data_IF_072278441970
#
_entry.id   IF_072278441970
#
_cell.length_a   1.000
_cell.length_b   1.000
_cell.length_c   1.000
_cell.angle_alpha   90.00
_cell.angle_beta   90.00
_cell.angle_gamma   90.00
#
_symmetry.space_group_name_H-M   'P 1'
#
loop_
_entity.id
_entity.type
_entity.pdbx_description
1 polymer ?
#
# COMPACT_ATOMS: atom_id res chain seq x y z
N UNK A 1 27.77 -9.11 -5.28
CA UNK A 1 27.18 -10.04 -4.02
C UNK A 1 25.88 -9.36 -3.62
N UNK A 2 24.71 -9.03 -4.05
CA UNK A 2 23.82 -8.67 -3.92
C UNK A 2 23.20 -9.24 -2.62
N UNK A 3 23.39 -8.18 -1.52
CA UNK A 3 22.72 -8.47 -0.21
C UNK A 3 21.32 -8.88 0.10
N UNK A 4 21.66 -10.25 0.55
CA UNK A 4 20.25 -10.66 0.92
C UNK A 4 19.72 -9.72 2.06
N UNK A 5 18.31 -9.79 1.44
CA UNK A 5 17.46 -9.18 2.55
C UNK A 5 17.16 -10.12 3.77
N UNK A 6 17.21 -9.84 5.08
CA UNK A 6 17.07 -10.56 6.18
C UNK A 6 15.78 -10.43 6.79
N UNK A 7 15.41 -11.24 7.40
CA UNK A 7 13.87 -11.33 7.76
C UNK A 7 13.89 -9.68 8.95
N UNK A 8 14.58 -9.45 9.50
CA UNK A 8 14.68 -8.59 10.17
C UNK A 8 14.93 -7.31 9.69
N UNK A 9 15.60 -7.12 8.63
CA UNK A 9 15.52 -5.80 7.48
C UNK A 9 13.90 -5.60 7.25
N UNK A 10 13.29 -6.77 6.83
CA UNK A 10 12.16 -6.89 6.05
C UNK A 10 11.00 -6.50 7.03
N UNK A 11 11.01 -6.90 8.53
CA UNK A 11 10.38 -6.50 9.07
C UNK A 11 10.37 -4.95 9.76
N UNK A 12 11.47 -4.57 9.91
CA UNK A 12 12.24 -3.05 9.97
C UNK A 12 11.33 -2.48 9.13
N UNK A 13 11.46 -2.70 7.91
CA UNK A 13 10.90 -2.10 6.60
C UNK A 13 9.75 -1.74 6.41
N UNK A 14 9.37 -2.74 6.93
CA UNK A 14 7.24 -3.07 7.12
C UNK A 14 6.19 -2.33 8.22
N UNK A 15 7.90 -1.83 9.17
CA UNK A 15 6.68 -1.29 10.38
C UNK A 15 7.58 0.36 10.51
N UNK A 16 8.32 0.73 9.17
CA UNK A 16 8.46 2.02 8.66
C UNK A 16 7.28 2.30 8.08
N UNK A 17 6.87 1.74 7.19
CA UNK A 17 6.00 1.95 5.93
C UNK A 17 4.15 1.85 6.92
N UNK A 18 4.50 0.87 7.64
CA UNK A 18 2.86 0.86 8.81
C UNK A 18 2.91 2.31 9.40
N UNK A 19 4.29 2.87 9.72
CA UNK A 19 3.87 4.38 10.43
C UNK A 19 3.92 5.41 9.33
N UNK A 20 4.40 5.14 8.24
CA UNK A 20 4.34 6.45 7.36
C UNK A 20 2.89 5.83 6.81
N UNK A 21 2.07 4.96 6.66
CA UNK A 21 0.88 5.19 6.10
C UNK A 21 -0.31 5.52 7.28
N UNK A 22 -0.30 5.31 8.61
CA UNK A 22 -0.68 5.82 9.98
C UNK A 22 -0.62 7.24 9.68
N UNK A 23 0.57 7.74 9.15
CA UNK A 23 0.66 9.13 9.32
C UNK A 23 -0.05 9.78 8.21
N UNK A 24 0.05 9.15 6.88
CA UNK A 24 -0.77 9.31 5.95
C UNK A 24 -2.37 9.71 6.28
N UNK A 25 -3.07 8.41 7.02
CA UNK A 25 -3.95 8.11 7.28
C UNK A 25 -4.67 9.50 8.42
N UNK A 26 -3.59 10.00 9.23
CA UNK A 26 -3.97 10.89 10.03
C UNK A 26 -4.18 12.58 9.45
N UNK A 27 -3.09 12.89 8.03
CA UNK A 27 -3.02 13.67 7.44
C UNK A 27 -4.51 13.94 6.71
N UNK A 28 -4.85 12.57 6.66
CA UNK A 28 -6.36 12.69 5.33
C UNK A 28 -6.99 12.97 6.49
N UNK A 29 -7.63 12.43 7.34
CA UNK A 29 -8.81 12.89 8.53
C UNK A 29 -8.56 14.23 9.20
N UNK A 30 -7.55 14.92 9.26
CA UNK A 30 -7.48 16.07 9.39
C UNK A 30 -7.84 17.13 7.96
N UNK A 31 -7.30 16.16 6.94
CA UNK A 31 -7.87 17.45 6.17
C UNK A 31 -9.05 16.79 5.55
N UNK A 32 -10.27 16.05 5.54
CA UNK A 32 -11.19 15.27 5.51
C UNK A 32 -12.45 16.55 6.70
N UNK A 33 -11.53 16.91 7.43
CA UNK A 33 -12.32 17.86 8.28
C UNK A 33 -12.21 19.21 8.01
N UNK A 34 -10.96 19.84 8.03
CA UNK A 34 -10.71 21.23 8.10
C UNK A 34 -11.55 20.92 6.20
N UNK A 35 -12.17 20.49 5.35
CA UNK A 35 -12.50 20.97 3.99
C UNK A 35 -13.19 19.59 3.97
N UNK A 36 -14.66 20.26 4.24
CA UNK A 36 -15.70 19.15 3.91
C UNK A 36 -16.13 19.51 2.51
N UNK A 37 -16.65 18.14 1.79
CA UNK A 37 -17.43 18.72 0.75
C UNK A 37 -18.70 19.46 0.66
N UNK A 38 -18.94 20.53 -0.48
CA UNK A 38 -19.54 21.62 -0.06
C UNK A 38 -21.33 20.66 -0.64
N UNK A 39 -22.09 21.15 -0.56
CA UNK A 39 -23.31 21.02 -1.18
C UNK A 39 -23.80 21.56 -2.45
N UNK A 40 -24.36 21.04 -3.03
CA UNK A 40 -25.19 21.83 -4.27
C UNK A 40 -25.73 23.13 -4.03
N UNK A 41 -25.63 24.67 -4.67
CA UNK A 41 -26.50 25.42 -4.02
C UNK A 41 -25.97 26.09 -2.65
N UNK A 42 -24.57 25.64 -2.16
CA UNK A 42 -23.72 26.37 -1.23
C UNK A 42 -23.57 27.86 -1.65
N UNK A 43 -23.75 29.04 -1.11
CA UNK A 43 -23.71 30.31 -1.21
C UNK A 43 -21.96 30.30 -0.69
N UNK A 44 -21.28 30.63 -0.92
CA UNK A 44 -19.50 31.19 -0.60
C UNK A 44 -19.64 32.37 -0.15
N UNK A 45 -19.81 33.27 -1.67
CA UNK A 45 -19.90 34.83 -1.71
C UNK A 45 -21.50 35.52 -1.98
N UNK A 46 -21.90 36.39 -0.58
CA UNK A 46 -23.27 36.46 -1.38
C UNK A 46 -22.89 37.96 -2.59
N UNK A 47 -21.72 38.74 -2.95
CA UNK A 47 -21.54 39.47 -3.48
C UNK A 47 -21.56 39.08 -5.11
N UNK A 48 -21.36 37.84 -5.10
CA UNK A 48 -21.17 37.41 -6.25
C UNK A 48 -22.23 36.46 -7.03
N UNK A 49 -22.10 36.25 -8.48
CA UNK A 49 -23.40 35.55 -8.88
C UNK A 49 -23.85 34.22 -8.41
N UNK A 50 -25.48 33.54 -8.74
CA UNK A 50 -25.27 32.47 -8.40
C UNK A 50 -24.37 31.21 -9.40
N UNK A 51 -24.27 31.72 -10.66
CA UNK A 51 -23.25 30.78 -10.85
C UNK A 51 -21.42 30.88 -10.69
N UNK A 52 -21.38 31.97 -10.65
CA UNK A 52 -20.00 31.92 -9.86
C UNK A 52 -19.91 31.27 -8.58
N UNK A 53 -20.69 31.12 -7.86
CA UNK A 53 -21.15 30.17 -6.27
C UNK A 53 -20.82 28.84 -6.83
N UNK A 54 -21.64 28.38 -8.12
CA UNK A 54 -22.21 27.00 -8.69
C UNK A 54 -20.28 26.78 -8.76
N UNK A 55 -20.24 27.20 -9.67
CA UNK A 55 -18.26 27.12 -10.29
C UNK A 55 -17.87 26.68 -9.31
N UNK A 56 -17.22 27.71 -8.05
CA UNK A 56 -16.45 27.79 -7.18
C UNK A 56 -16.66 26.52 -6.25
N UNK A 57 -18.35 26.15 -6.14
CA UNK A 57 -18.24 24.69 -4.95
C UNK A 57 -17.99 24.12 -6.11
N UNK A 58 -17.94 23.65 -7.47
CA UNK A 58 -17.77 22.42 -8.20
C UNK A 58 -16.21 22.55 -8.48
N UNK A 59 -15.39 23.89 -8.49
CA UNK A 59 -13.55 23.82 -8.12
C UNK A 59 -13.23 23.28 -7.23
N UNK A 60 -13.97 24.07 -6.07
CA UNK A 60 -13.54 23.24 -4.86
C UNK A 60 -13.61 21.76 -4.32
N UNK A 61 -15.13 21.25 -4.74
CA UNK A 61 -15.25 19.57 -4.97
C UNK A 61 -14.19 19.35 -5.01
N UNK A 62 -13.73 19.19 -6.64
CA UNK A 62 -12.91 19.05 -7.27
C UNK A 62 -11.23 19.12 -6.85
N UNK A 63 -10.59 20.20 -6.33
CA UNK A 63 -9.67 20.32 -5.49
C UNK A 63 -9.65 19.19 -4.64
N UNK A 64 -10.86 19.13 -4.13
CA UNK A 64 -10.78 18.03 -2.37
C UNK A 64 -10.67 16.47 -3.22
N UNK A 65 -11.42 16.23 -3.99
CA UNK A 65 -11.09 15.12 -4.87
C UNK A 65 -9.52 14.82 -5.39
N UNK A 66 -9.06 16.22 -5.62
CA UNK A 66 -7.70 15.57 -6.43
C UNK A 66 -7.14 15.61 -5.15
N UNK A 67 -6.98 15.88 -4.16
CA UNK A 67 -6.65 15.86 -2.83
C UNK A 67 -6.68 14.74 -1.91
N UNK A 68 -7.77 14.15 -1.90
CA UNK A 68 -7.89 13.02 -1.64
C UNK A 68 -6.98 11.67 -1.97
N UNK A 69 -7.74 12.04 -3.74
CA UNK A 69 -6.82 11.25 -4.55
C UNK A 69 -5.05 11.06 -4.36
N UNK A 70 -4.37 11.79 -3.92
CA UNK A 70 -3.19 12.37 -3.72
C UNK A 70 -2.82 11.20 -2.39
N UNK A 71 -3.44 11.21 -1.31
CA UNK A 71 -3.49 10.56 -0.20
C UNK A 71 -3.50 9.17 -0.41
N UNK A 72 -4.31 8.36 -1.33
CA UNK A 72 -4.80 7.29 -1.66
C UNK A 72 -3.42 6.48 -2.88
N UNK A 73 -2.78 7.53 -3.23
CA UNK A 73 -1.58 7.25 -3.85
C UNK A 73 -0.74 6.72 -3.34
N UNK A 74 -0.20 7.69 -2.32
CA UNK A 74 0.64 7.50 -1.11
C UNK A 74 0.52 6.13 -0.33
N UNK A 75 -0.31 5.98 -0.17
CA UNK A 75 -0.81 4.71 0.80
C UNK A 75 -0.32 3.73 -0.34
N UNK A 76 -0.92 3.71 -1.48
CA UNK A 76 -0.76 2.68 -2.36
C UNK A 76 0.91 2.51 -2.94
N UNK A 77 1.43 3.54 -2.89
CA UNK A 77 2.88 3.40 -2.90
C UNK A 77 3.41 2.64 -1.78
N UNK A 78 3.42 3.14 -0.58
CA UNK A 78 3.73 2.42 0.25
C UNK A 78 3.31 0.86 0.36
N UNK A 79 2.56 0.71 0.47
CA UNK A 79 1.59 -1.11 -0.07
C UNK A 79 3.07 -1.77 -0.92
N UNK A 80 2.88 -0.99 -2.60
CA UNK A 80 3.59 -1.64 -3.80
C UNK A 80 5.22 -1.47 -3.10
N UNK A 81 6.01 -0.61 -2.09
CA UNK A 81 7.17 -0.81 -1.92
C UNK A 81 7.01 -1.83 -0.47
N UNK A 82 6.06 -2.55 0.33
CA UNK A 82 6.44 -3.66 1.10
C UNK A 82 6.01 -4.71 0.25
N UNK A 83 5.24 -4.81 -0.84
CA UNK A 83 5.02 -5.97 -1.60
C UNK A 83 6.24 -6.75 -2.18
N UNK A 84 6.74 -5.48 -2.87
CA UNK A 84 7.82 -5.31 -3.43
C UNK A 84 9.28 -6.20 -2.47
N UNK A 85 9.63 -5.85 -1.37
CA UNK A 85 10.59 -5.76 -0.67
C UNK A 85 10.08 -7.24 0.03
N UNK A 86 8.97 -7.58 0.12
CA UNK A 86 8.81 -9.36 0.75
C UNK A 86 8.74 -10.29 -0.92
N UNK A 87 8.85 -9.66 -1.87
CA UNK A 87 9.41 -10.76 -3.05
C UNK A 87 10.95 -10.37 -3.57
N UNK A 88 11.65 -9.46 -3.17
CA UNK A 88 12.94 -9.49 -2.30
C UNK A 88 13.76 -10.41 -1.81
N UNK A 89 12.92 -10.42 -0.45
CA UNK A 89 13.32 -11.59 0.39
C UNK A 89 13.00 -13.06 -0.08
N UNK A 90 11.74 -13.44 -0.16
CA UNK A 90 11.53 -14.87 -1.07
C UNK A 90 12.53 -14.92 -1.51
N UNK A 91 13.21 -14.23 -3.08
CA UNK A 91 13.98 -14.09 -3.60
C UNK A 91 15.41 -14.72 -3.15
N UNK A 92 16.05 -14.02 -2.34
CA UNK A 92 16.92 -13.96 -1.39
C UNK A 92 17.51 -14.87 -0.81
N UNK A 93 15.77 -15.32 0.19
CA UNK A 93 16.25 -16.41 1.44
C UNK A 93 16.32 -17.35 0.96
N UNK A 94 15.19 -17.52 -0.37
CA UNK A 94 15.12 -19.06 -0.57
C UNK A 94 15.46 -19.15 -2.16
N UNK A 95 16.68 -18.51 -3.09
CA UNK A 95 17.15 -18.47 -3.96
C UNK A 95 16.13 -18.72 -5.53
N UNK A 96 14.75 -18.07 -4.75
CA UNK A 96 13.84 -18.28 -5.62
C UNK A 96 13.87 -17.31 -7.25
N UNK A 97 13.36 -17.91 -8.16
CA UNK A 97 13.51 -17.24 -9.26
C UNK A 97 12.45 -15.29 -9.42
N UNK A 98 12.71 -14.83 -9.62
CA UNK A 98 11.51 -13.33 -9.58
C UNK A 98 9.99 -14.03 -10.14
N UNK A 99 9.79 -15.05 -11.30
CA UNK A 99 8.23 -15.52 -11.24
C UNK A 99 7.87 -16.74 -9.88
N UNK A 100 8.75 -17.69 -9.46
CA UNK A 100 8.35 -18.04 -8.34
C UNK A 100 8.01 -17.37 -6.81
N UNK A 101 9.43 -16.22 -6.84
CA UNK A 101 8.63 -15.30 -5.54
C UNK A 101 7.54 -15.02 -5.81
N UNK A 102 7.10 -14.34 -6.73
CA UNK A 102 5.43 -13.17 -7.17
C UNK A 102 4.81 -15.00 -7.03
N UNK A 103 4.63 -15.95 -7.48
CA UNK A 103 3.85 -16.94 -7.02
C UNK A 103 3.56 -17.45 -5.50
N UNK A 104 4.49 -17.41 -5.26
CA UNK A 104 4.69 -17.36 -3.54
C UNK A 104 4.10 -16.54 -3.00
N UNK A 105 4.52 -15.09 -2.75
CA UNK A 105 3.65 -13.97 -2.62
C UNK A 105 2.54 -13.91 -3.01
N UNK A 106 1.78 -13.41 -4.07
CA UNK A 106 0.44 -13.82 -3.81
C UNK A 106 -0.61 -14.50 -3.53
N UNK A 107 -0.04 -16.16 -3.46
CA UNK A 107 -0.56 -16.95 -2.45
C UNK A 107 -0.54 -16.28 -1.00
N UNK A 108 0.83 -15.91 -0.39
CA UNK A 108 0.68 -15.45 0.63
C UNK A 108 -0.14 -14.18 0.95
N UNK A 109 0.12 -13.39 0.15
CA UNK A 109 -0.99 -12.27 0.02
C UNK A 109 -2.53 -12.65 0.15
N UNK A 110 -2.95 -13.29 -0.57
CA UNK A 110 -4.38 -13.67 -0.86
C UNK A 110 -4.59 -13.92 0.82
N UNK A 111 -3.68 -15.02 1.33
CA UNK A 111 -4.26 -15.81 2.82
C UNK A 111 -4.26 -14.45 4.25
N UNK A 112 -3.26 -13.65 3.80
CA UNK A 112 -2.72 -12.82 5.11
C UNK A 112 -3.33 -11.34 5.14
N UNK A 113 -3.58 -10.93 3.75
CA UNK A 113 -3.87 -9.64 3.77
C UNK A 113 -5.17 -8.95 4.78
N UNK A 114 -5.67 -9.56 4.49
CA UNK A 114 -7.00 -9.33 5.69
C UNK A 114 -6.21 -8.88 6.95
N UNK A 115 -5.23 -9.41 7.37
CA UNK A 115 -4.42 -9.56 9.32
C UNK A 115 -3.67 -8.52 8.55
N UNK A 116 -3.14 -7.81 8.04
CA UNK A 116 -2.15 -7.29 7.25
C UNK A 116 -0.65 -7.70 7.09
N UNK A 117 0.28 -7.08 6.43
CA UNK A 117 1.79 -7.76 6.16
C UNK A 117 2.46 -8.54 7.65
N UNK A 118 2.36 -8.63 8.44
CA UNK A 118 2.77 -9.44 9.30
C UNK A 118 2.34 -10.86 8.85
N UNK A 119 1.44 -10.94 8.81
CA UNK A 119 0.39 -12.10 8.35
C UNK A 119 1.14 -12.54 7.21
N UNK A 120 0.72 -11.35 6.02
CA UNK A 120 1.63 -11.94 4.34
C UNK A 120 2.75 -12.33 4.60
N UNK A 121 4.25 -12.30 5.76
CA UNK A 121 4.95 -12.19 5.42
C UNK A 121 5.25 -13.91 6.27
N UNK A 122 4.38 -13.95 7.28
CA UNK A 122 4.35 -15.51 8.00
C UNK A 122 4.04 -16.50 6.58
N UNK A 123 2.65 -16.06 6.28
CA UNK A 123 2.80 -17.33 4.95
C UNK A 123 3.53 -17.20 3.98
N UNK A 124 4.09 -16.16 3.25
CA UNK A 124 4.82 -16.18 2.21
C UNK A 124 6.55 -17.23 2.46
N UNK A 125 6.68 -17.07 4.12
CA UNK A 125 7.89 -18.28 4.53
C UNK A 125 7.24 -19.51 4.50
N UNK A 126 6.04 -19.85 4.89
CA UNK A 126 5.32 -21.00 4.98
C UNK A 126 5.01 -21.72 3.50
N UNK A 127 4.90 -20.59 2.71
CA UNK A 127 4.97 -21.50 1.18
C UNK A 127 6.34 -21.35 1.27
N UNK A 128 7.54 -20.56 0.80
CA UNK A 128 8.42 -20.95 0.46
C UNK A 128 9.32 -22.09 0.63
N UNK A 129 8.98 -22.33 2.13
CA UNK A 129 9.64 -23.33 2.57
C UNK A 129 8.89 -24.67 2.38
N UNK A 130 7.60 -24.59 1.78
CA UNK A 130 6.58 -25.72 1.56
C UNK A 130 7.20 -26.07 -0.28
N UNK A 131 7.77 -24.53 -1.34
CA UNK A 131 7.98 -24.75 -2.60
C UNK A 131 9.61 -24.86 -2.67
N UNK A 132 10.48 -24.88 -2.00
CA UNK A 132 12.11 -25.32 -1.46
C UNK A 132 11.74 -27.07 -1.46
N UNK A 133 11.02 -27.73 -0.38
CA UNK A 133 10.70 -29.20 -0.48
C UNK A 133 10.61 -30.11 -1.42
N UNK A 134 9.46 -29.14 -2.43
CA UNK A 134 9.20 -29.39 -4.12
C UNK A 134 10.21 -29.52 -4.64
N UNK A 135 11.54 -28.26 -4.79
CA UNK A 135 12.22 -28.76 -5.74
C UNK A 135 13.15 -29.46 -5.45
N UNK A 136 13.54 -29.54 -3.92
CA UNK A 136 14.72 -30.44 -3.55
C UNK A 136 13.99 -32.42 -3.95
N UNK A 137 12.37 -32.55 -3.46
CA UNK A 137 12.04 -33.28 -4.00
C UNK A 137 12.14 -33.89 -5.44
N UNK A 138 12.01 -32.95 -6.42
CA UNK A 138 12.04 -33.13 -7.90
C UNK A 138 13.65 -33.16 -8.23
N UNK A 139 14.98 -32.88 -6.95
CA UNK A 139 15.97 -32.88 -8.35
C UNK A 139 16.12 -31.25 -8.82
N UNK A 140 15.09 -30.35 -8.40
CA UNK A 140 15.24 -28.93 -9.40
C UNK A 140 16.40 -27.95 -8.71
N UNK A 141 16.85 -28.63 -7.37
CA UNK A 141 18.20 -27.93 -6.53
C UNK A 141 18.37 -29.01 -5.60
#
# INVERSE_FOLDING_TARGET
>A
MDYAVTYEELTDFIAKKKEEIANIWTERAVFIRSEPELPAGTVIDREKSVRWNEEEVWHRNNSRKGKLASFQAKINACNKAISKKIIEYIRSEYEFTEPVANIVFDAAYERGHSCGYDEVIHYAREYAEFTERLFTAMDLR
#
